data_IF_044891022993
#
_entry.id   IF_044891022993
#
_cell.length_a   1.000
_cell.length_b   1.000
_cell.length_c   1.000
_cell.angle_alpha   90.00
_cell.angle_beta   90.00
_cell.angle_gamma   90.00
#
_symmetry.space_group_name_H-M   'P 1'
#
loop_
_entity.id
_entity.type
_entity.pdbx_description
1 polymer ?
#
# COMPACT_ATOMS: atom_id res chain seq x y z
N UNK A 1 -11.12 -12.68 -19.03
CA UNK A 1 -11.89 -12.66 -17.50
C UNK A 1 -11.89 -11.42 -17.56
N UNK A 2 -13.32 -10.81 -16.59
CA UNK A 2 -13.00 -9.16 -17.34
C UNK A 2 -13.00 -8.61 -15.52
N UNK A 3 -13.20 -9.75 -14.49
CA UNK A 3 -13.74 -9.26 -13.10
C UNK A 3 -12.41 -10.17 -12.17
N UNK A 4 -11.54 -10.06 -12.79
CA UNK A 4 -9.85 -10.90 -11.70
C UNK A 4 -8.95 -9.74 -11.86
N UNK A 5 -9.12 -9.29 -11.26
CA UNK A 5 -7.11 -8.95 -11.01
C UNK A 5 -5.72 -8.70 -10.14
N UNK A 6 -4.79 -8.52 -10.12
CA UNK A 6 -4.11 -8.90 -9.44
C UNK A 6 -4.71 -7.91 -7.54
N UNK A 7 -4.46 -8.26 -6.64
CA UNK A 7 -3.63 -7.66 -5.01
C UNK A 7 -2.16 -7.59 -5.25
N UNK A 8 -1.83 -6.43 -5.30
CA UNK A 8 -0.23 -5.83 -4.85
C UNK A 8 0.01 -5.54 -3.52
N UNK A 9 0.51 -6.71 -2.84
CA UNK A 9 0.75 -6.36 -1.28
C UNK A 9 2.21 -6.05 -1.37
N UNK A 10 2.84 -4.65 -1.19
CA UNK A 10 4.34 -4.44 -1.28
C UNK A 10 5.08 -5.02 -0.67
N UNK A 11 4.32 -5.19 1.19
CA UNK A 11 5.58 -6.09 1.68
C UNK A 11 5.89 -7.19 1.51
N UNK A 12 5.21 -7.95 0.83
CA UNK A 12 5.04 -9.59 0.55
C UNK A 12 6.20 -9.81 -0.64
N UNK A 13 5.70 -8.40 -1.65
CA UNK A 13 6.44 -8.84 -3.04
C UNK A 13 8.45 -8.44 -2.65
N UNK A 14 8.59 -7.95 -1.38
CA UNK A 14 9.84 -7.46 -0.98
C UNK A 14 10.45 -8.38 0.16
N UNK A 15 9.83 -8.60 0.57
CA UNK A 15 9.81 -9.66 1.82
C UNK A 15 10.33 -11.51 1.19
N UNK A 16 9.48 -11.26 -0.05
CA UNK A 16 9.81 -12.73 -1.16
C UNK A 16 11.08 -12.47 -1.83
N UNK A 17 11.61 -10.90 -2.18
CA UNK A 17 12.64 -10.87 -2.32
C UNK A 17 12.91 -10.16 -4.30
N UNK A 18 11.39 -9.69 -4.42
CA UNK A 18 10.93 -9.81 -5.64
C UNK A 18 11.25 -7.87 -6.20
N UNK A 19 11.66 -7.70 -7.03
CA UNK A 19 12.18 -5.93 -7.55
C UNK A 19 10.45 -5.47 -7.53
N UNK A 20 9.79 -4.74 -6.61
CA UNK A 20 8.86 -4.07 -6.58
C UNK A 20 8.92 -2.96 -7.21
N UNK A 21 9.73 -2.07 -7.60
CA UNK A 21 9.65 -1.48 -8.66
C UNK A 21 9.38 -1.65 -9.69
N UNK A 22 10.07 -2.98 -10.17
CA UNK A 22 9.74 -3.32 -11.43
C UNK A 22 7.87 -4.13 -11.80
N UNK A 23 7.70 -5.11 -10.27
CA UNK A 23 6.59 -5.58 -10.15
C UNK A 23 5.76 -4.03 -10.73
N UNK A 24 5.69 -2.98 -10.35
CA UNK A 24 5.06 -1.80 -10.33
C UNK A 24 4.51 -1.24 -11.63
N UNK A 25 5.97 -1.49 -12.40
CA UNK A 25 6.43 -0.71 -13.85
C UNK A 25 5.32 -2.19 -14.81
N UNK A 26 5.75 -3.08 -14.64
CA UNK A 26 5.98 -4.21 -15.69
C UNK A 26 3.81 -4.58 -15.55
N UNK A 27 3.29 -4.08 -14.17
CA UNK A 27 1.95 -5.00 -14.03
C UNK A 27 1.02 -3.69 -13.20
N UNK A 28 1.34 -3.02 -13.42
CA UNK A 28 0.00 -1.90 -12.87
C UNK A 28 -1.05 -1.24 -13.34
N UNK A 29 -0.92 -1.74 -14.49
CA UNK A 29 -2.65 -2.25 -15.28
C UNK A 29 -3.42 -3.01 -15.07
N UNK A 30 -2.85 -4.18 -14.47
CA UNK A 30 -3.55 -5.82 -13.78
C UNK A 30 -3.59 -5.44 -12.24
N UNK A 31 -3.00 -4.21 -11.93
CA UNK A 31 -3.54 -4.32 -10.02
C UNK A 31 -4.77 -3.70 -9.57
N UNK A 32 -5.65 -4.15 -9.36
CA UNK A 32 -7.24 -3.80 -8.45
C UNK A 32 -6.89 -3.25 -6.95
N UNK A 33 -6.11 -3.64 -6.12
CA UNK A 33 -6.14 -3.74 -4.98
C UNK A 33 -4.33 -3.62 -4.39
N UNK A 34 -3.79 -2.20 -3.43
CA UNK A 34 -2.77 -2.27 -3.04
C UNK A 34 -2.73 -2.55 -1.14
N UNK A 35 -1.86 -3.18 -0.82
CA UNK A 35 -1.30 -3.18 0.23
C UNK A 35 0.28 -2.58 0.71
N UNK A 36 0.08 -2.18 2.46
CA UNK A 36 1.31 -1.52 2.62
C UNK A 36 1.45 -2.21 3.95
N UNK A 37 2.70 -2.68 4.12
CA UNK A 37 3.22 -2.93 5.43
C UNK A 37 4.70 -2.08 5.37
N UNK A 38 5.50 -1.93 6.33
CA UNK A 38 6.89 -1.42 6.26
C UNK A 38 7.76 -2.90 6.48
N UNK A 39 9.22 -3.11 5.18
CA UNK A 39 10.55 -3.85 5.69
C UNK A 39 11.25 -3.05 6.15
N UNK A 40 12.14 -3.76 7.02
CA UNK A 40 11.41 -5.40 8.64
C UNK A 40 10.59 -4.73 9.20
N UNK A 41 10.10 -5.86 9.54
CA UNK A 41 9.03 -5.71 10.65
C UNK A 41 7.75 -5.65 10.63
N UNK A 42 7.01 -5.68 9.40
CA UNK A 42 5.43 -5.15 9.03
C UNK A 42 4.69 -4.64 9.48
N UNK A 43 5.91 -3.05 10.14
CA UNK A 43 4.87 -2.24 11.16
C UNK A 43 4.70 -1.02 9.93
N UNK A 44 3.62 0.25 10.46
CA UNK A 44 3.65 1.35 10.17
C UNK A 44 4.68 2.09 9.36
N UNK A 45 4.39 2.43 7.77
CA UNK A 45 5.32 3.08 7.43
C UNK A 45 5.92 3.85 8.12
N UNK A 46 7.54 4.31 7.88
CA UNK A 46 8.56 5.10 8.30
C UNK A 46 9.01 3.95 9.56
N UNK A 47 8.88 2.74 9.49
CA UNK A 47 9.73 1.87 10.79
C UNK A 47 10.70 1.41 10.36
N UNK A 48 10.39 0.85 9.00
CA UNK A 48 11.23 -0.04 7.87
C UNK A 48 12.17 0.93 6.82
N UNK A 49 12.86 -0.01 5.79
CA UNK A 49 13.42 0.99 4.51
C UNK A 49 13.11 0.60 3.64
N UNK A 50 11.48 -0.10 3.32
CA UNK A 50 10.67 0.17 1.72
C UNK A 50 10.30 1.65 1.76
N UNK A 51 11.00 1.90 0.25
CA UNK A 51 10.58 3.43 0.06
C UNK A 51 9.06 3.29 -0.63
N UNK A 52 8.01 3.19 0.14
CA UNK A 52 6.94 2.90 0.02
C UNK A 52 6.34 4.12 -0.38
N UNK A 53 6.52 6.09 -0.01
CA UNK A 53 6.30 6.82 -0.62
C UNK A 53 6.38 7.14 -2.17
N UNK A 54 8.25 6.09 -2.45
CA UNK A 54 7.87 6.36 -4.08
C UNK A 54 7.02 5.88 -4.45
N UNK A 55 6.85 4.27 -4.24
CA UNK A 55 6.45 3.33 -4.95
C UNK A 55 4.73 3.30 -4.88
N UNK A 56 4.24 3.85 -4.03
CA UNK A 56 2.48 4.66 -3.72
C UNK A 56 2.70 5.68 -5.38
N UNK A 57 3.89 6.31 -4.92
CA UNK A 57 4.01 7.44 -6.24
C UNK A 57 3.86 7.10 -7.62
N UNK A 58 4.49 6.05 -8.06
CA UNK A 58 4.76 5.55 -9.06
C UNK A 58 3.44 4.26 -9.63
N UNK A 59 2.74 3.86 -8.38
CA UNK A 59 1.48 3.19 -8.64
C UNK A 59 0.55 4.37 -9.46
N UNK A 60 0.60 5.82 -8.28
CA UNK A 60 -0.61 6.28 -9.22
C UNK A 60 -0.19 6.99 -10.67
N UNK A 61 1.13 7.48 -11.04
CA UNK A 61 1.68 7.53 -11.92
C UNK A 61 0.94 6.65 -12.70
N UNK A 62 1.30 5.48 -12.87
CA UNK A 62 1.33 4.45 -13.58
C UNK A 62 -0.43 4.34 -13.68
N UNK A 63 -1.39 4.88 -13.35
CA UNK A 63 -3.04 4.93 -13.15
C UNK A 63 -3.73 4.42 -12.24
N UNK A 64 -3.45 3.88 -11.27
CA UNK A 64 -3.32 3.06 -10.21
C UNK A 64 -4.61 4.18 -9.37
N UNK A 65 -5.76 3.96 -9.43
CA UNK A 65 -6.65 4.71 -8.69
C UNK A 65 -7.70 4.58 -7.57
N UNK A 66 -7.09 3.00 -7.04
CA UNK A 66 -7.83 2.03 -6.11
C UNK A 66 -7.53 2.17 -4.68
N UNK A 67 -7.89 1.58 -3.38
CA UNK A 67 -7.60 1.58 -2.08
C UNK A 67 -6.29 1.18 -1.95
N UNK A 68 -6.08 2.01 -1.41
CA UNK A 68 -4.11 0.95 -0.70
C UNK A 68 -4.87 0.84 0.56
N UNK A 69 -4.54 -0.36 1.27
CA UNK A 69 -5.17 -0.97 2.33
C UNK A 69 -3.52 -0.82 3.55
N UNK A 70 -3.89 -0.93 4.47
CA UNK A 70 -2.87 -0.72 5.55
C UNK A 70 -2.97 -1.68 6.59
N UNK A 71 -1.75 -3.09 5.78
CA UNK A 71 -2.08 -4.22 6.57
C UNK A 71 -0.48 -4.28 7.19
N UNK A 72 -0.64 -3.79 8.28
CA UNK A 72 0.60 -3.76 8.95
C UNK A 72 -0.01 -4.50 10.72
N UNK A 73 1.30 -4.70 11.44
CA UNK A 73 1.20 -4.56 12.72
C UNK A 73 1.63 -3.33 13.48
N UNK A 74 0.54 -2.92 14.00
CA UNK A 74 0.88 -1.30 14.88
C UNK A 74 2.47 -1.80 15.73
N UNK A 75 3.34 -1.04 15.97
CA UNK A 75 4.36 -1.14 16.68
C UNK A 75 4.33 -0.74 18.24
N UNK A 76 2.98 -0.14 18.25
CA UNK A 76 2.45 0.42 19.50
C UNK A 76 1.28 0.30 19.52
N UNK A 77 0.46 1.06 20.16
CA UNK A 77 -1.59 1.01 20.18
C UNK A 77 -1.29 1.24 18.64
N UNK A 78 -2.64 0.95 18.27
CA UNK A 78 -2.81 0.88 16.79
C UNK A 78 -3.67 2.52 16.53
N UNK A 79 -3.79 3.07 17.67
CA UNK A 79 -4.22 4.54 17.60
C UNK A 79 -2.90 5.18 16.94
N UNK A 80 -2.39 5.12 17.83
CA UNK A 80 -0.64 5.75 17.69
C UNK A 80 -0.03 5.91 16.40
N UNK A 81 -0.09 4.31 16.02
CA UNK A 81 0.89 3.88 14.23
C UNK A 81 0.14 4.77 13.61
N UNK A 82 -0.52 5.29 13.19
CA UNK A 82 -1.47 6.41 12.40
C UNK A 82 -0.50 7.35 12.60
N UNK A 83 0.40 8.02 13.36
CA UNK A 83 1.14 9.27 13.62
C UNK A 83 1.92 10.15 11.68
N UNK A 84 2.03 8.70 11.55
CA UNK A 84 2.72 8.92 9.66
C UNK A 84 1.79 9.81 8.68
N UNK A 85 0.38 9.66 8.87
CA UNK A 85 -0.78 9.99 8.46
C UNK A 85 -1.12 11.23 9.29
N UNK A 86 -1.11 12.56 8.74
CA UNK A 86 -1.54 14.58 9.15
C UNK A 86 -3.28 13.97 9.51
N UNK A 87 -3.18 14.17 10.60
CA UNK A 87 -4.50 14.13 11.29
C UNK A 87 -5.45 14.62 10.37
N UNK A 88 -5.15 15.68 9.89
CA UNK A 88 -6.72 16.25 8.98
C UNK A 88 -6.79 15.07 7.41
N UNK A 89 -6.07 14.18 6.98
CA UNK A 89 -6.53 13.41 6.56
C UNK A 89 -6.88 12.23 7.22
N UNK A 90 -6.82 12.03 8.44
CA UNK A 90 -7.52 10.80 8.60
C UNK A 90 -8.46 11.10 8.87
N UNK A 91 -9.59 11.29 7.42
CA UNK A 91 -11.19 11.04 7.10
C UNK A 91 -11.86 10.52 8.04
N UNK A 92 -12.89 9.45 8.66
CA UNK A 92 -13.78 8.79 8.93
C UNK A 92 -14.93 9.50 7.66
N UNK A 93 -14.65 9.11 6.31
CA UNK A 93 -15.47 9.08 5.01
C UNK A 93 -15.62 7.75 4.77
N UNK A 94 -17.19 6.57 5.11
CA UNK A 94 -17.46 5.87 4.54
C UNK A 94 -18.18 6.78 2.80
N UNK A 95 -17.03 6.96 2.34
CA UNK A 95 -17.55 6.66 0.74
C UNK A 95 -18.47 5.63 0.36
N UNK A 96 -20.00 5.13 -0.26
CA UNK A 96 -20.35 4.51 -0.48
C UNK A 96 -19.58 3.30 -1.56
N UNK A 97 -19.28 2.14 -1.18
CA UNK A 97 -17.70 1.31 -1.87
C UNK A 97 -18.80 1.05 -3.39
N UNK A 98 -19.15 1.55 -3.85
CA UNK A 98 -20.02 1.10 -5.21
C UNK A 98 -19.51 1.40 -6.40
N UNK A 99 -18.20 0.75 -7.07
CA UNK A 99 -17.94 0.44 -8.71
C UNK A 99 -17.41 -1.04 -8.60
#
# INVERSE_FOLDING_TARGET
>A
VTNIALLADLYHLAVNGDDVDRVIADHADRIAHVQIADDPGRHEPGTGELPLERQLAALEAAGYAGWVGLEYTPSTTTADSFAWVARARRTAAIADARR
#
